data_IF_586096948786
#
_entry.id   IF_586096948786
#
_cell.length_a   1.000
_cell.length_b   1.000
_cell.length_c   1.000
_cell.angle_alpha   90.00
_cell.angle_beta   90.00
_cell.angle_gamma   90.00
#
_symmetry.space_group_name_H-M   'P 1'
#
loop_
_entity.id
_entity.type
_entity.pdbx_description
1 polymer ?
#
# COMPACT_ATOMS: atom_id res chain seq x y z
N UNK A 1 -27.58 37.88 -28.01
CA UNK A 1 -26.33 36.58 -28.47
C UNK A 1 -27.39 35.34 -28.91
N UNK A 2 -27.42 35.23 -30.21
CA UNK A 2 -27.89 34.27 -30.84
C UNK A 2 -26.67 32.66 -30.58
N UNK A 3 -27.45 31.87 -30.18
CA UNK A 3 -26.09 30.61 -30.21
C UNK A 3 -25.65 30.24 -31.11
N UNK A 4 -24.47 31.26 -31.29
CA UNK A 4 -23.87 30.08 -33.06
C UNK A 4 -23.32 28.80 -33.39
N UNK A 5 -23.53 28.04 -32.41
CA UNK A 5 -23.29 26.82 -31.77
C UNK A 5 -24.65 25.76 -32.49
N UNK A 6 -25.50 25.97 -32.13
CA UNK A 6 -26.69 25.04 -32.32
C UNK A 6 -26.90 25.53 -34.24
N UNK A 7 -26.67 26.44 -34.92
CA UNK A 7 -27.06 27.12 -35.98
C UNK A 7 -25.90 26.36 -37.22
N UNK A 8 -24.49 25.64 -36.94
CA UNK A 8 -23.89 25.00 -37.45
C UNK A 8 -24.02 23.70 -37.30
N UNK A 9 -24.78 22.83 -36.85
CA UNK A 9 -25.05 22.15 -36.66
C UNK A 9 -25.95 21.41 -37.96
N UNK A 10 -25.37 20.64 -38.81
CA UNK A 10 -25.68 20.36 -40.03
C UNK A 10 -27.48 19.54 -39.90
N UNK A 11 -28.25 20.14 -40.59
CA UNK A 11 -29.38 19.42 -40.66
C UNK A 11 -29.30 17.54 -41.08
N UNK A 12 -28.83 16.47 -40.03
CA UNK A 12 -28.51 15.52 -40.61
C UNK A 12 -29.52 14.82 -39.87
N UNK A 13 -30.59 14.90 -41.36
CA UNK A 13 -31.54 14.15 -41.23
C UNK A 13 -31.49 13.36 -39.60
N UNK A 14 -32.44 13.05 -38.95
CA UNK A 14 -32.90 12.19 -37.68
C UNK A 14 -32.59 10.72 -37.82
N UNK A 15 -33.39 10.39 -39.38
CA UNK A 15 -33.79 8.99 -40.16
C UNK A 15 -32.50 8.50 -39.92
N UNK A 16 -31.38 9.47 -40.91
CA UNK A 16 -30.22 9.19 -41.52
C UNK A 16 -28.72 8.64 -40.35
N UNK A 17 -29.23 9.14 -39.24
CA UNK A 17 -28.46 9.01 -38.20
C UNK A 17 -27.92 7.05 -37.62
N UNK A 18 -28.82 6.45 -37.45
CA UNK A 18 -28.99 5.07 -37.39
C UNK A 18 -27.96 4.28 -38.93
N UNK A 19 -28.36 4.60 -39.73
CA UNK A 19 -27.55 4.16 -41.04
C UNK A 19 -26.09 4.85 -41.26
N UNK A 20 -25.81 5.98 -40.80
CA UNK A 20 -24.57 6.38 -40.89
C UNK A 20 -23.76 5.75 -39.89
N UNK A 21 -24.55 5.09 -38.67
CA UNK A 21 -23.48 4.84 -37.22
C UNK A 21 -23.25 3.38 -37.98
N UNK A 22 -24.18 2.47 -38.06
CA UNK A 22 -23.68 1.09 -38.77
C UNK A 22 -23.09 0.92 -39.88
N UNK A 23 -23.07 2.30 -41.09
CA UNK A 23 -21.93 2.16 -41.87
C UNK A 23 -19.84 2.43 -41.21
N UNK A 24 -20.32 3.69 -40.62
CA UNK A 24 -18.96 3.72 -39.85
C UNK A 24 -19.09 2.52 -38.96
N UNK A 25 -19.47 1.80 -38.44
CA UNK A 25 -19.23 0.45 -37.70
C UNK A 25 -18.80 -0.65 -38.31
N UNK A 26 -19.74 -0.60 -39.14
CA UNK A 26 -18.88 -2.11 -40.63
C UNK A 26 -17.77 -1.17 -41.10
N UNK A 27 -17.13 -0.34 -41.41
CA UNK A 27 -16.13 0.48 -42.21
C UNK A 27 -14.57 0.54 -41.10
N UNK A 28 -15.34 0.94 -39.92
CA UNK A 28 -13.90 0.61 -38.27
C UNK A 28 -13.20 -0.38 -38.68
N UNK A 29 -12.28 -0.58 -38.73
CA UNK A 29 -11.23 -1.81 -38.60
C UNK A 29 -11.71 -2.41 -36.84
N UNK A 30 -11.55 -3.87 -37.09
CA UNK A 30 -11.99 -4.78 -36.04
C UNK A 30 -10.70 -4.73 -35.19
N UNK A 31 -9.91 -4.01 -35.06
CA UNK A 31 -8.54 -3.76 -33.85
C UNK A 31 -8.87 -2.28 -33.10
N UNK A 32 -9.32 -2.65 -31.76
CA UNK A 32 -9.21 -1.54 -30.82
C UNK A 32 -8.26 -0.76 -30.38
N UNK A 33 -9.48 0.76 -30.70
CA UNK A 33 -8.39 2.15 -31.08
C UNK A 33 -7.24 1.64 -29.47
N UNK A 34 -5.74 1.75 -29.61
CA UNK A 34 -4.76 1.69 -28.46
C UNK A 34 -5.27 3.37 -27.67
N UNK A 35 -5.90 3.15 -27.32
CA UNK A 35 -5.97 4.78 -26.59
C UNK A 35 -5.39 4.59 -24.71
N UNK A 36 -5.03 5.77 -24.96
CA UNK A 36 -4.26 5.80 -23.45
C UNK A 36 -5.14 6.88 -22.50
N UNK A 37 -5.31 6.54 -21.67
CA UNK A 37 -6.14 7.55 -21.04
C UNK A 37 -5.29 8.52 -20.24
N UNK A 38 -4.80 9.62 -20.22
CA UNK A 38 -4.32 10.50 -19.39
C UNK A 38 -4.11 10.07 -18.09
N UNK A 39 -5.54 9.78 -17.13
CA UNK A 39 -5.61 9.57 -16.47
C UNK A 39 -4.46 7.95 -16.04
N UNK A 40 -3.93 7.11 -16.79
CA UNK A 40 -3.61 6.05 -16.80
C UNK A 40 -2.13 6.59 -17.11
N UNK A 41 -1.80 7.77 -17.97
CA UNK A 41 -0.42 8.50 -18.09
C UNK A 41 0.08 8.88 -16.53
N UNK A 42 -1.23 9.43 -16.18
CA UNK A 42 -0.66 10.11 -14.74
C UNK A 42 -0.71 9.64 -13.38
N UNK A 43 -1.04 8.58 -13.57
CA UNK A 43 -1.23 7.23 -12.74
C UNK A 43 0.18 6.23 -12.79
N UNK A 44 0.65 6.20 -13.91
CA UNK A 44 1.77 5.90 -14.04
C UNK A 44 3.19 6.87 -13.85
N UNK A 45 3.04 7.79 -13.47
CA UNK A 45 4.30 8.76 -13.29
C UNK A 45 3.66 9.05 -11.56
N UNK A 46 2.38 8.62 -11.45
CA UNK A 46 2.69 9.39 -9.78
C UNK A 46 2.69 8.00 -8.96
N UNK A 47 2.91 6.70 -9.58
CA UNK A 47 2.88 5.29 -9.28
C UNK A 47 3.62 4.23 -9.74
N UNK A 48 4.46 4.97 -9.86
CA UNK A 48 5.63 3.78 -10.91
C UNK A 48 6.17 2.12 -10.02
N UNK A 49 6.24 1.23 -11.01
CA UNK A 49 6.33 0.26 -9.90
C UNK A 49 7.66 0.13 -9.34
N UNK A 50 8.78 0.89 -10.45
CA UNK A 50 10.13 0.89 -10.40
C UNK A 50 10.42 2.16 -10.60
N UNK A 51 11.31 2.65 -10.08
CA UNK A 51 12.12 3.93 -10.16
C UNK A 51 13.75 3.60 -10.13
N UNK A 52 14.38 3.87 -11.69
CA UNK A 52 15.67 4.16 -11.40
C UNK A 52 16.42 5.08 -10.65
N UNK A 53 17.35 5.02 -9.85
CA UNK A 53 17.51 6.13 -9.20
C UNK A 53 19.60 5.78 -9.34
N UNK A 54 20.36 6.98 -9.10
CA UNK A 54 21.92 7.60 -8.91
C UNK A 54 21.86 7.75 -7.48
N UNK A 55 22.70 7.29 -6.75
CA UNK A 55 23.66 7.74 -5.57
C UNK A 55 24.03 9.01 -5.90
N UNK A 56 23.88 10.16 -5.11
CA UNK A 56 25.23 11.49 -5.92
C UNK A 56 25.53 11.99 -4.85
N UNK A 57 25.13 11.98 -3.69
CA UNK A 57 25.53 12.12 -2.36
C UNK A 57 25.39 11.25 -1.34
N UNK A 58 26.84 11.26 -0.29
CA UNK A 58 26.39 10.43 0.86
C UNK A 58 26.78 11.10 2.23
N UNK A 59 26.22 11.42 3.09
CA UNK A 59 26.07 11.81 4.22
C UNK A 59 26.52 10.99 5.58
N UNK A 60 27.27 10.95 6.09
CA UNK A 60 27.87 10.25 7.09
C UNK A 60 27.74 10.93 8.48
N UNK A 61 26.75 10.23 9.63
CA UNK A 61 26.51 10.30 10.37
C UNK A 61 26.67 9.38 11.96
N UNK A 62 26.45 9.42 12.75
CA UNK A 62 27.43 8.60 13.82
C UNK A 62 26.77 6.93 13.68
N UNK A 63 26.16 6.41 14.13
CA UNK A 63 25.84 4.89 13.22
C UNK A 63 24.95 4.67 12.15
N UNK A 64 24.92 5.57 11.48
CA UNK A 64 23.79 5.80 10.05
C UNK A 64 24.41 6.68 8.68
N UNK A 65 23.85 6.56 7.67
CA UNK A 65 24.10 7.53 6.29
C UNK A 65 23.02 8.04 5.94
N UNK A 66 23.04 9.04 5.45
CA UNK A 66 21.85 10.07 4.44
C UNK A 66 22.35 9.67 3.14
N UNK A 67 21.23 8.52 2.40
CA UNK A 67 21.77 8.82 0.98
C UNK A 67 21.04 9.39 0.28
N UNK A 68 21.59 10.34 -0.78
CA UNK A 68 20.70 11.44 -1.78
C UNK A 68 20.87 10.93 -3.23
N UNK A 69 19.51 10.02 -3.40
CA UNK A 69 19.37 9.42 -4.73
C UNK A 69 18.10 10.34 -5.62
N UNK A 70 19.05 10.62 -6.88
CA UNK A 70 18.59 11.37 -8.08
C UNK A 70 18.11 10.47 -9.13
N UNK A 71 17.08 10.97 -9.62
CA UNK A 71 16.38 10.44 -10.95
C UNK A 71 17.66 9.95 -11.70
N UNK A 72 17.73 8.59 -12.47
CA UNK A 72 18.73 8.24 -13.32
C UNK A 72 17.90 8.22 -15.07
N UNK A 73 18.23 9.42 -15.81
CA UNK A 73 17.96 9.35 -17.00
C UNK A 73 18.33 8.08 -17.94
N UNK A 74 19.47 7.68 -17.83
CA UNK A 74 20.60 6.54 -18.54
C UNK A 74 19.40 5.20 -18.81
N UNK A 75 18.87 4.92 -17.51
CA UNK A 75 17.71 3.67 -16.93
C UNK A 75 16.10 4.41 -16.96
N UNK A 76 15.74 5.25 -17.71
CA UNK A 76 15.06 5.66 -17.88
C UNK A 76 13.57 6.58 -16.92
N UNK A 77 14.05 6.53 -15.83
CA UNK A 77 13.62 7.61 -14.79
C UNK A 77 14.08 8.75 -14.78
N UNK A 78 13.13 9.55 -15.57
CA UNK A 78 13.62 11.30 -15.91
C UNK A 78 13.18 12.20 -14.82
N UNK A 79 11.99 11.75 -14.19
CA UNK A 79 11.60 12.34 -13.20
C UNK A 79 11.08 11.29 -12.09
N UNK A 80 11.26 11.65 -10.35
CA UNK A 80 10.83 10.70 -9.39
C UNK A 80 9.47 11.26 -9.23
N UNK A 81 8.72 10.23 -8.87
CA UNK A 81 7.37 10.45 -8.16
C UNK A 81 6.92 11.45 -6.92
N UNK A 82 5.77 12.04 -6.88
CA UNK A 82 5.78 12.69 -6.24
C UNK A 82 5.19 11.70 -4.87
N UNK A 83 5.59 12.66 -3.41
CA UNK A 83 5.14 11.57 -2.04
C UNK A 83 4.52 12.80 -1.24
N UNK A 84 3.82 12.40 -0.45
CA UNK A 84 3.37 13.09 0.81
C UNK A 84 4.46 12.76 1.91
N UNK A 85 4.91 13.74 2.89
CA UNK A 85 5.30 13.74 3.99
C UNK A 85 5.77 12.44 5.28
N UNK A 86 6.88 11.70 4.83
CA UNK A 86 6.24 10.67 5.94
C UNK A 86 6.03 9.36 5.21
N UNK A 87 6.04 9.67 4.16
CA UNK A 87 6.22 8.32 2.55
C UNK A 87 7.24 7.51 2.84
N UNK A 88 7.48 6.35 2.66
CA UNK A 88 8.45 5.66 2.31
C UNK A 88 9.12 5.02 0.80
N UNK A 89 9.88 4.48 0.33
CA UNK A 89 10.82 4.03 -0.81
C UNK A 89 11.38 2.58 -0.25
N UNK A 90 11.35 1.68 -1.19
CA UNK A 90 11.20 0.21 -1.12
C UNK A 90 12.94 0.29 -1.99
N UNK A 91 13.88 0.05 -1.60
CA UNK A 91 15.22 -0.60 -2.49
C UNK A 91 14.86 -1.85 -2.73
N UNK A 92 15.10 -2.51 -3.84
CA UNK A 92 15.13 -3.43 -4.17
C UNK A 92 16.69 -4.37 -4.49
N UNK A 93 16.98 -5.22 -3.84
CA UNK A 93 18.57 -5.36 -3.90
C UNK A 93 18.76 -6.63 -4.01
N UNK A 94 19.72 -6.74 -4.71
CA UNK A 94 20.22 -8.24 -5.12
C UNK A 94 21.54 -8.67 -4.05
N UNK A 95 21.88 -9.28 -3.17
CA UNK A 95 22.79 -9.44 -2.63
C UNK A 95 23.11 -10.85 -2.07
N UNK A 96 24.63 -11.50 -2.82
CA UNK A 96 24.94 -13.02 -2.62
C UNK A 96 23.78 -13.79 -3.31
N UNK A 97 23.27 -13.40 -4.06
CA UNK A 97 22.19 -14.36 -4.91
C UNK A 97 20.83 -14.08 -4.16
N UNK A 98 20.56 -13.68 -2.99
CA UNK A 98 19.85 -13.35 -2.68
C UNK A 98 18.73 -12.41 -2.94
N UNK A 99 17.56 -12.17 -2.97
CA UNK A 99 16.70 -10.65 -3.82
C UNK A 99 15.88 -10.55 -2.92
N UNK A 100 16.00 -9.07 -2.14
CA UNK A 100 15.49 -8.43 -0.95
C UNK A 100 14.63 -7.30 -1.09
N UNK A 101 14.12 -7.18 -0.18
CA UNK A 101 13.21 -5.74 -0.47
C UNK A 101 13.07 -5.23 0.87
N UNK A 102 13.62 -3.77 0.81
CA UNK A 102 13.81 -2.89 2.19
C UNK A 102 13.15 -1.50 2.14
N UNK A 103 12.01 -1.25 3.08
CA UNK A 103 11.25 0.14 3.13
C UNK A 103 12.16 0.64 4.18
N UNK A 104 12.55 2.02 2.99
CA UNK A 104 12.82 3.28 4.20
C UNK A 104 12.60 4.83 4.03
N UNK A 105 11.91 5.38 5.07
CA UNK A 105 11.24 6.46 4.88
C UNK A 105 12.14 7.43 4.07
N UNK A 106 11.43 8.36 3.11
CA UNK A 106 12.16 9.34 2.90
C UNK A 106 12.52 10.71 4.25
N UNK A 107 13.11 11.11 4.29
CA UNK A 107 13.75 12.23 5.15
C UNK A 107 14.06 13.59 4.44
N UNK A 108 13.31 13.90 3.34
CA UNK A 108 13.56 15.21 2.71
C UNK A 108 12.39 15.48 2.31
N UNK A 109 12.36 17.25 2.33
CA UNK A 109 10.97 17.83 1.59
C UNK A 109 10.20 16.95 0.26
N UNK A 110 8.70 17.24 0.44
CA UNK A 110 8.38 16.48 -1.22
C UNK A 110 8.10 17.17 -2.15
N UNK A 111 9.01 18.83 -1.66
CA UNK A 111 8.92 19.70 -2.46
C UNK A 111 10.67 19.55 -3.53
N UNK A 112 11.44 18.66 -2.72
CA UNK A 112 12.59 18.06 -3.35
C UNK A 112 12.99 17.14 -4.41
N UNK A 113 11.29 16.32 -4.02
CA UNK A 113 11.09 15.73 -5.19
C UNK A 113 10.91 16.03 -6.62
N UNK A 114 10.58 17.64 -6.67
CA UNK A 114 10.29 18.03 -7.71
C UNK A 114 11.42 18.73 -8.89
N UNK A 115 12.53 18.60 -7.94
CA UNK A 115 13.58 18.65 -8.28
C UNK A 115 14.89 17.53 -8.65
N UNK A 116 14.13 16.43 -8.81
CA UNK A 116 14.41 14.91 -9.00
C UNK A 116 15.23 14.44 -7.68
N UNK A 117 14.84 14.54 -6.63
CA UNK A 117 15.93 13.75 -5.49
C UNK A 117 14.68 13.97 -4.44
N UNK A 118 14.95 12.70 -3.62
CA UNK A 118 14.40 11.70 -2.65
C UNK A 118 16.30 11.68 -1.37
N UNK A 119 15.43 11.99 -0.33
CA UNK A 119 16.95 11.55 0.60
C UNK A 119 16.21 10.38 1.62
N UNK A 120 17.19 9.51 1.93
CA UNK A 120 16.59 8.34 2.57
C UNK A 120 17.76 8.12 3.62
N UNK A 121 17.57 7.83 5.21
CA UNK A 121 18.33 7.59 6.30
C UNK A 121 18.61 6.39 6.50
N UNK A 122 19.61 5.76 6.77
CA UNK A 122 19.93 4.10 6.68
C UNK A 122 20.77 3.93 7.88
N UNK A 123 20.37 3.39 9.11
CA UNK A 123 20.83 3.17 10.33
C UNK A 123 21.24 1.79 10.09
N UNK A 124 22.72 1.79 10.51
CA UNK A 124 23.11 0.04 10.43
C UNK A 124 22.15 -0.43 11.96
N UNK A 125 22.22 -1.95 11.45
CA UNK A 125 21.73 -2.69 12.54
C UNK A 125 22.97 -3.74 12.78
N UNK A 126 23.19 -3.95 14.11
CA UNK A 126 24.41 -4.76 14.26
C UNK A 126 24.06 -6.19 13.34
N UNK A 127 22.81 -7.09 13.47
CA UNK A 127 22.86 -7.89 12.89
C UNK A 127 22.01 -8.01 11.22
N UNK A 128 21.84 -7.28 10.89
CA UNK A 128 21.31 -6.39 9.73
C UNK A 128 21.89 -6.69 8.43
N UNK A 129 21.20 -8.11 7.87
CA UNK A 129 22.35 -8.31 6.39
C UNK A 129 22.19 -7.10 5.65
N UNK A 130 21.13 -6.50 5.33
CA UNK A 130 20.77 -5.57 4.23
C UNK A 130 20.85 -3.93 4.47
N UNK A 131 21.15 -3.79 5.87
CA UNK A 131 21.85 -2.23 6.42
C UNK A 131 23.13 -2.13 6.17
N UNK A 132 23.61 -3.06 6.50
CA UNK A 132 25.25 -3.51 6.56
C UNK A 132 25.71 -3.39 5.28
N UNK A 133 25.34 -4.10 4.22
CA UNK A 133 25.65 -4.19 2.98
C UNK A 133 25.45 -2.26 2.28
N UNK A 134 24.45 -2.02 2.36
CA UNK A 134 23.94 -0.26 1.94
C UNK A 134 24.99 0.59 2.71
N UNK A 135 25.50 0.04 4.01
CA UNK A 135 26.31 1.30 4.61
C UNK A 135 28.02 1.04 4.54
N UNK A 136 28.27 -0.09 4.02
CA UNK A 136 29.76 -0.03 3.65
C UNK A 136 29.81 -0.49 2.53
N UNK A 137 29.05 -0.79 1.29
CA UNK A 137 29.27 -1.56 -0.06
C UNK A 137 28.86 -0.20 -0.92
N UNK A 138 27.41 0.03 -0.77
CA UNK A 138 27.13 1.14 -1.53
C UNK A 138 28.17 2.60 -1.47
N UNK A 139 28.57 3.48 -2.86
CA UNK A 139 29.14 4.45 -2.95
C UNK A 139 28.45 5.67 -3.91
N UNK A 140 28.66 6.87 -4.01
CA UNK A 140 28.54 7.51 -4.88
C UNK A 140 28.51 7.33 -6.25
N UNK A 141 27.78 7.40 -7.25
CA UNK A 141 27.47 6.90 -8.29
C UNK A 141 26.44 5.64 -8.61
N UNK A 142 26.66 5.01 -7.58
CA UNK A 142 25.81 3.62 -8.21
C UNK A 142 24.54 3.74 -8.25
N UNK A 143 24.10 3.11 -9.07
CA UNK A 143 22.48 2.92 -9.47
C UNK A 143 21.76 2.15 -9.02
N UNK A 144 20.45 1.94 -8.33
CA UNK A 144 19.77 1.28 -7.35
C UNK A 144 18.18 1.35 -8.14
N UNK A 145 17.50 0.09 -7.73
CA UNK A 145 16.05 0.48 -7.92
C UNK A 145 15.52 0.42 -6.81
N UNK A 146 14.04 1.36 -6.83
CA UNK A 146 13.41 1.77 -5.97
C UNK A 146 11.88 1.60 -6.34
N UNK A 147 10.78 1.77 -5.30
CA UNK A 147 9.45 1.21 -6.05
C UNK A 147 9.12 2.98 -5.96
N UNK A 148 7.85 3.04 -6.46
CA UNK A 148 7.25 4.23 -6.14
C UNK A 148 7.09 4.68 -4.59
N UNK A 149 6.71 5.68 -3.90
CA UNK A 149 6.61 6.60 -2.82
C UNK A 149 5.38 5.53 -2.30
N UNK A 150 5.49 5.14 -0.89
CA UNK A 150 4.44 3.88 -0.31
C UNK A 150 4.45 4.18 1.00
N UNK A 151 3.17 3.54 1.63
CA UNK A 151 2.73 3.95 3.04
C UNK A 151 1.56 4.98 3.30
N UNK A 152 1.16 4.89 4.43
CA UNK A 152 0.27 5.51 4.61
C UNK A 152 0.18 6.72 5.78
N UNK A 153 1.47 6.78 6.81
CA UNK A 153 2.18 7.80 7.64
C UNK A 153 2.77 8.74 7.16
N UNK A 154 1.45 9.54 6.47
CA UNK A 154 1.45 10.91 6.04
C UNK A 154 0.59 11.93 7.25
N UNK A 155 0.24 13.11 7.19
CA UNK A 155 -0.61 13.81 7.91
C UNK A 155 -2.10 14.30 6.61
N UNK A 156 -2.71 14.25 6.91
CA UNK A 156 -4.50 14.01 6.14
C UNK A 156 -5.36 14.71 7.46
N UNK A 157 -5.72 16.15 6.81
CA UNK A 157 -6.36 16.91 7.86
C UNK A 157 -8.14 16.36 8.06
N UNK A 158 -8.27 15.28 6.76
CA UNK A 158 -9.82 14.67 7.08
C UNK A 158 -9.98 13.97 7.82
N UNK A 159 -8.65 13.29 8.27
CA UNK A 159 -8.37 12.04 8.85
C UNK A 159 -7.92 12.47 10.38
N UNK A 160 -6.69 13.26 10.42
CA UNK A 160 -5.83 13.47 11.37
C UNK A 160 -6.40 14.74 12.35
N UNK A 161 -5.81 15.35 13.36
CA UNK A 161 -6.15 16.55 14.39
C UNK A 161 -5.18 17.44 13.84
N UNK A 162 -5.38 18.86 14.03
CA UNK A 162 -4.04 19.90 13.28
C UNK A 162 -2.82 19.83 14.17
N UNK A 163 -3.05 19.40 15.40
CA UNK A 163 -1.58 19.30 16.26
C UNK A 163 -1.66 17.93 16.43
N UNK A 164 -0.45 17.52 16.00
CA UNK A 164 0.29 16.32 15.99
C UNK A 164 1.55 16.23 16.67
N UNK A 165 1.61 14.93 17.69
CA UNK A 165 2.53 15.14 18.06
C UNK A 165 2.96 13.38 17.16
N UNK A 166 4.61 13.20 17.10
CA UNK A 166 5.49 12.70 16.86
C UNK A 166 6.64 12.14 17.79
N UNK A 167 6.19 10.88 17.81
CA UNK A 167 7.24 10.42 19.09
C UNK A 167 8.02 9.19 17.87
N UNK A 168 9.15 10.01 17.80
CA UNK A 168 9.69 9.31 17.43
C UNK A 168 11.13 8.54 17.92
N UNK A 169 12.15 7.26 17.56
CA UNK A 169 13.06 6.88 18.23
C UNK A 169 14.19 6.08 17.33
N UNK A 170 15.25 6.03 17.53
CA UNK A 170 16.60 5.89 16.18
C UNK A 170 16.42 6.18 15.09
N UNK A 171 16.40 5.68 13.89
CA UNK A 171 16.32 6.04 12.33
C UNK A 171 14.62 6.45 12.27
N UNK A 172 13.54 5.92 13.24
CA UNK A 172 12.18 6.32 13.10
C UNK A 172 11.67 8.27 12.95
N UNK A 173 13.22 9.08 13.04
CA UNK A 173 12.99 10.16 13.03
C UNK A 173 12.83 10.85 11.93
N UNK A 174 13.07 9.81 10.43
CA UNK A 174 13.10 9.92 9.30
C UNK A 174 11.69 10.98 8.52
N UNK A 175 10.34 10.45 8.87
CA UNK A 175 9.00 10.62 8.68
C UNK A 175 8.94 12.19 8.82
N UNK A 176 9.61 12.57 10.38
CA UNK A 176 8.65 13.51 11.06
C UNK A 176 9.90 14.85 10.46
N UNK A 177 11.37 14.44 10.37
CA UNK A 177 12.14 15.32 8.96
C UNK A 177 11.38 15.55 7.90
N UNK A 178 10.90 14.67 7.11
CA UNK A 178 10.20 14.90 5.71
C UNK A 178 9.28 16.12 6.05
N UNK A 179 8.20 15.44 7.52
CA UNK A 179 7.14 16.53 7.24
C UNK A 179 7.82 17.81 7.83
N UNK A 180 8.51 17.78 9.23
CA UNK A 180 8.90 19.30 9.16
C UNK A 180 9.93 19.94 8.22
N UNK A 181 9.90 19.55 7.22
CA UNK A 181 10.85 20.29 6.68
C UNK A 181 9.21 20.43 5.30
N UNK A 182 8.53 19.50 4.93
CA UNK A 182 7.61 20.01 4.49
C UNK A 182 6.43 20.96 4.93
N UNK A 183 6.53 21.47 6.60
CA UNK A 183 5.92 22.72 7.32
C UNK A 183 6.74 23.72 6.77
N UNK A 184 7.88 23.85 6.58
CA UNK A 184 8.59 24.72 6.80
C UNK A 184 8.46 25.42 5.07
N UNK A 185 8.44 24.72 4.32
CA UNK A 185 8.39 25.26 2.79
C UNK A 185 6.93 25.16 2.62
N UNK A 186 5.67 24.55 3.55
CA UNK A 186 4.33 25.76 2.90
C UNK A 186 3.93 24.53 2.32
N UNK A 187 4.25 23.65 1.92
CA UNK A 187 3.73 22.59 1.47
C UNK A 187 2.47 21.71 1.84
N UNK A 188 2.94 21.78 3.43
CA UNK A 188 2.04 20.83 4.78
C UNK A 188 1.37 22.16 5.91
N UNK A 189 0.08 22.08 6.12
CA UNK A 189 -0.12 23.29 7.15
C UNK A 189 -1.06 22.42 8.35
N UNK A 190 -0.24 22.40 9.16
CA UNK A 190 -0.32 21.85 11.05
C UNK A 190 0.76 22.11 11.71
N UNK A 191 0.45 21.54 13.00
CA UNK A 191 1.11 21.78 13.95
C UNK A 191 2.17 20.31 14.69
N UNK A 192 3.52 20.46 14.50
CA UNK A 192 4.27 19.32 15.06
C UNK A 192 5.28 19.31 15.76
N UNK A 193 5.02 18.69 16.92
CA UNK A 193 5.42 18.56 18.42
C UNK A 193 6.15 17.38 18.32
N UNK A 194 7.43 17.08 18.02
CA UNK A 194 8.25 16.03 18.02
C UNK A 194 8.81 15.79 19.17
N UNK A 195 8.46 14.72 19.62
CA UNK A 195 9.14 14.31 20.96
C UNK A 195 10.34 12.81 20.90
N UNK A 196 11.11 12.85 20.35
CA UNK A 196 12.42 12.41 20.10
C UNK A 196 13.67 11.37 21.28
N UNK A 197 13.35 10.26 21.42
CA UNK A 197 14.03 9.37 22.30
C UNK A 197 15.51 9.04 22.05
N UNK A 198 16.24 9.24 22.37
CA UNK A 198 17.97 8.78 22.08
C UNK A 198 18.14 8.06 23.68
N UNK A 199 19.39 7.34 23.20
CA UNK A 199 20.07 7.05 24.70
C UNK A 199 20.46 8.13 25.23
N UNK A 200 21.76 8.25 24.70
CA UNK A 200 22.71 9.62 24.83
C UNK A 200 22.09 10.92 23.65
N UNK A 201 22.71 11.99 24.03
CA UNK A 201 22.59 13.36 23.62
C UNK A 201 23.58 13.23 22.27
N UNK A 202 24.77 12.20 22.41
CA UNK A 202 25.52 12.28 20.99
C UNK A 202 24.93 11.32 19.80
N UNK A 203 23.85 10.44 19.67
CA UNK A 203 23.58 9.13 19.32
C UNK A 203 21.83 10.12 18.70
N UNK A 204 21.77 11.81 18.48
CA UNK A 204 20.42 11.86 18.44
C UNK A 204 20.61 12.23 16.64
N UNK A 205 20.05 11.26 15.92
CA UNK A 205 20.49 11.47 14.32
C UNK A 205 19.65 13.05 13.92
N UNK A 206 20.44 13.70 12.87
CA UNK A 206 19.83 14.97 12.39
C UNK A 206 19.68 15.75 13.75
N UNK A 207 20.01 15.82 14.83
CA UNK A 207 19.73 16.80 16.13
C UNK A 207 20.07 18.22 15.59
N UNK A 208 20.95 18.90 15.19
CA UNK A 208 21.22 20.38 14.27
C UNK A 208 20.17 20.89 13.25
N UNK A 209 19.68 19.91 12.58
CA UNK A 209 19.07 20.08 11.06
C UNK A 209 17.38 20.03 12.03
N UNK A 210 16.85 19.60 12.50
CA UNK A 210 15.72 19.34 13.67
C UNK A 210 15.93 21.12 14.32
N UNK A 211 16.71 21.04 15.18
CA UNK A 211 16.69 22.38 15.70
C UNK A 211 16.65 23.43 14.55
N UNK A 212 17.49 23.35 13.84
CA UNK A 212 17.42 24.25 12.45
C UNK A 212 15.48 24.50 12.15
N UNK A 213 15.14 23.35 11.53
CA UNK A 213 13.57 23.19 11.04
C UNK A 213 12.78 24.02 11.97
N UNK A 214 12.76 23.70 13.58
CA UNK A 214 11.82 24.24 14.70
C UNK A 214 11.91 25.26 14.60
N UNK A 215 13.19 26.50 14.81
CA UNK A 215 13.81 27.66 14.63
C UNK A 215 13.00 28.35 13.14
N UNK A 216 12.86 27.74 12.02
CA UNK A 216 12.71 28.18 10.74
C UNK A 216 10.94 28.10 10.17
N UNK A 217 10.49 26.90 11.28
CA UNK A 217 8.56 26.97 11.27
C UNK A 217 7.78 27.80 11.74
N UNK A 218 8.64 29.12 12.60
CA UNK A 218 8.01 30.13 12.62
C UNK A 218 6.86 29.84 13.53
N UNK A 219 7.39 28.55 14.80
CA UNK A 219 6.69 27.62 16.28
C UNK A 219 5.92 26.83 15.90
N UNK A 220 5.56 26.59 14.09
CA UNK A 220 4.47 25.06 13.62
C UNK A 220 5.17 23.95 13.97
N UNK A 221 6.92 23.88 13.70
CA UNK A 221 7.45 22.72 14.53
C UNK A 221 8.05 22.86 15.38
N UNK A 222 7.75 22.28 16.91
CA UNK A 222 9.19 22.30 18.16
C UNK A 222 9.25 20.43 17.97
N UNK A 223 10.19 20.43 18.95
CA UNK A 223 11.28 19.68 19.04
C UNK A 223 11.64 19.45 20.97
N UNK A 224 11.51 18.27 21.42
CA UNK A 224 12.11 17.96 22.72
C UNK A 224 12.54 16.88 22.62
N UNK A 225 13.84 16.62 23.27
CA UNK A 225 14.81 15.18 23.38
C UNK A 225 14.17 14.88 24.83
N UNK A 226 14.66 13.75 24.65
CA UNK A 226 14.48 12.47 25.95
C UNK A 226 15.26 11.69 25.98
N UNK A 227 16.67 11.48 26.89
CA UNK A 227 17.42 10.75 26.77
C UNK A 227 17.52 9.33 28.20
N UNK A 228 17.56 8.27 27.88
CA UNK A 228 17.17 7.45 28.45
C UNK A 228 18.63 6.65 29.49
N UNK A 229 19.85 7.21 28.92
CA UNK A 229 21.20 6.36 29.56
C UNK A 229 21.93 7.93 29.82
N UNK A 230 21.47 9.35 29.86
CA UNK A 230 22.09 10.43 30.24
C UNK A 230 21.12 11.49 30.87
N UNK A 231 21.16 11.89 31.93
CA UNK A 231 20.84 13.24 32.82
C UNK A 231 21.52 14.65 32.14
N UNK A 232 20.57 15.60 31.63
CA UNK A 232 21.67 16.50 31.12
C UNK A 232 20.57 17.89 30.69
N UNK A 233 20.92 18.99 30.99
CA UNK A 233 20.13 19.83 31.19
C UNK A 233 19.53 20.54 29.83
N UNK A 234 18.53 20.65 30.02
CA UNK A 234 17.62 21.11 28.77
C UNK A 234 16.91 19.64 28.25
N UNK A 235 17.27 18.68 28.55
CA UNK A 235 16.74 17.21 28.13
C UNK A 235 15.25 16.89 29.42
N UNK A 236 14.73 16.19 28.53
CA UNK A 236 13.64 14.89 29.55
C UNK A 236 14.74 13.94 29.54
N UNK A 237 14.77 12.88 30.82
CA UNK A 237 15.22 11.98 31.23
C UNK A 237 14.08 10.67 31.18
N UNK A 238 15.36 9.26 31.01
CA UNK A 238 14.03 8.07 31.00
C UNK A 238 13.30 8.06 29.44
N UNK A 239 12.29 7.04 29.35
CA UNK A 239 11.41 7.08 28.23
C UNK A 239 10.56 7.96 27.79
N UNK A 240 9.62 8.10 26.73
CA UNK A 240 8.69 8.86 26.24
C UNK A 240 7.70 8.03 27.12
N UNK A 241 6.95 8.65 28.04
CA UNK A 241 5.55 8.53 29.07
C UNK A 241 4.50 8.79 28.71
N UNK A 242 3.47 9.20 28.64
CA UNK A 242 2.51 9.83 29.05
C UNK A 242 2.45 10.79 29.50
N UNK A 243 3.09 11.17 30.61
CA UNK A 243 3.27 12.58 31.82
C UNK A 243 3.88 13.56 30.54
N UNK A 244 5.18 12.78 29.92
CA UNK A 244 6.03 13.73 28.82
C UNK A 244 5.15 14.47 27.78
N UNK A 245 4.16 13.90 27.20
CA UNK A 245 3.13 13.84 26.18
C UNK A 245 2.00 14.68 26.57
N UNK A 246 1.96 14.93 27.67
CA UNK A 246 1.08 15.84 28.22
C UNK A 246 1.70 17.07 28.50
N UNK A 247 2.61 16.76 29.43
CA UNK A 247 3.35 17.88 29.39
C UNK A 247 4.13 19.02 28.17
N UNK A 248 4.43 18.62 27.17
CA UNK A 248 4.58 18.70 25.83
C UNK A 248 2.78 19.31 25.50
N UNK A 249 1.92 18.71 25.55
CA UNK A 249 0.55 19.06 25.29
C UNK A 249 0.58 20.17 25.64
N UNK A 250 0.18 20.71 27.36
CA UNK A 250 0.14 21.57 27.81
C UNK A 250 1.15 23.26 27.27
N UNK A 251 2.42 22.83 27.34
CA UNK A 251 3.20 24.12 27.00
C UNK A 251 2.97 24.43 25.29
N UNK A 252 2.17 23.78 24.34
CA UNK A 252 1.48 23.98 23.23
C UNK A 252 0.27 25.55 23.28
N UNK A 253 -0.26 25.46 24.25
CA UNK A 253 -1.36 26.16 24.91
C UNK A 253 -2.61 25.51 24.39
N UNK A 254 -2.50 23.63 24.24
CA UNK A 254 -3.74 23.07 23.31
C UNK A 254 -3.61 21.78 24.05
N UNK A 255 -4.18 22.42 25.98
CA UNK A 255 -4.28 20.77 26.28
C UNK A 255 -5.82 20.23 26.06
N UNK A 256 -7.13 21.29 25.58
CA UNK A 256 -8.31 20.93 25.30
C UNK A 256 -8.25 20.71 24.12
N UNK A 257 -7.71 20.90 22.92
CA UNK A 257 -7.90 20.39 22.11
C UNK A 257 -7.51 19.22 21.34
N UNK A 258 -7.66 18.57 19.75
CA UNK A 258 -7.89 17.40 19.59
C UNK A 258 -6.53 17.22 19.04
N UNK A 259 -5.87 15.90 19.29
CA UNK A 259 -4.33 15.99 18.75
C UNK A 259 -4.29 14.33 18.31
N UNK A 260 -3.37 14.14 17.10
CA UNK A 260 -3.26 13.14 17.20
C UNK A 260 -1.50 12.87 17.29
N UNK A 261 -1.60 11.38 17.42
CA UNK A 261 -0.11 10.79 17.75
C UNK A 261 0.64 9.91 17.03
N UNK A 262 1.51 10.37 16.65
CA UNK A 262 2.07 9.52 15.16
C UNK A 262 3.57 8.89 15.88
N UNK A 263 3.64 7.46 15.72
CA UNK A 263 4.92 6.98 15.89
C UNK A 263 5.51 6.39 15.26
N UNK A 264 7.28 6.44 15.45
CA UNK A 264 8.00 5.34 14.45
C UNK A 264 9.40 5.76 15.05
N UNK A 265 9.93 4.40 14.91
CA UNK A 265 10.67 3.65 15.78
C UNK A 265 10.87 2.45 16.04
N UNK A 266 11.54 1.59 16.78
CA UNK A 266 11.81 0.46 17.32
C UNK A 266 10.50 -0.44 17.52
N UNK A 267 10.59 -1.53 17.21
CA UNK A 267 9.34 -2.58 17.84
C UNK A 267 9.49 -2.62 19.35
N UNK A 268 10.37 -2.46 19.71
CA UNK A 268 10.83 -2.12 21.39
C UNK A 268 10.24 -0.62 21.83
N UNK A 269 10.48 0.34 21.37
CA UNK A 269 9.73 1.50 21.26
C UNK A 269 8.56 1.60 21.00
N UNK A 270 7.72 0.80 20.41
CA UNK A 270 6.26 0.56 19.73
C UNK A 270 5.73 -0.09 21.10
N UNK A 271 6.32 -1.23 21.43
CA UNK A 271 5.51 -1.95 22.74
C UNK A 271 5.37 -1.57 24.03
N UNK A 272 6.37 -0.30 24.30
CA UNK A 272 6.48 0.35 25.25
C UNK A 272 5.49 1.27 25.36
N UNK A 273 5.01 2.13 24.15
CA UNK A 273 4.21 2.96 23.62
C UNK A 273 2.91 2.52 24.05
N UNK A 274 2.60 1.51 23.64
CA UNK A 274 1.10 0.90 23.39
C UNK A 274 0.57 1.26 24.82
N UNK A 275 1.96 0.83 25.77
CA UNK A 275 0.79 0.95 27.49
C UNK A 275 0.45 2.48 28.07
N UNK A 276 1.62 3.02 27.50
CA UNK A 276 1.60 4.65 27.55
C UNK A 276 0.55 5.41 26.54
N UNK A 277 0.01 4.65 25.71
CA UNK A 277 -0.75 5.49 24.83
C UNK A 277 -2.34 5.14 25.37
N UNK A 278 -2.79 4.10 25.96
CA UNK A 278 -3.92 4.02 26.82
C UNK A 278 -4.19 4.54 28.10
N UNK A 279 -2.88 5.06 28.64
CA UNK A 279 -3.14 6.15 30.03
C UNK A 279 -3.52 7.31 28.70
N UNK A 280 -3.24 8.16 27.83
CA UNK A 280 -3.69 9.43 27.55
C UNK A 280 -5.33 9.14 26.86
N UNK A 281 -5.81 7.93 26.30
CA UNK A 281 -7.14 8.07 26.30
C UNK A 281 -7.70 8.68 25.42
N UNK A 282 -6.90 8.77 24.31
CA UNK A 282 -6.81 8.94 23.14
C UNK A 282 -7.85 8.48 21.97
N UNK A 283 -8.21 8.86 21.25
CA UNK A 283 -9.59 7.93 20.58
C UNK A 283 -8.36 6.97 19.44
N UNK A 284 -8.52 5.68 19.27
CA UNK A 284 -7.38 5.35 18.20
C UNK A 284 -7.19 5.38 17.23
N UNK A 285 -8.17 6.23 16.31
CA UNK A 285 -8.32 6.79 15.24
C UNK A 285 -7.38 7.81 14.85
N UNK A 286 -6.83 8.51 16.03
CA UNK A 286 -5.92 9.26 15.87
C UNK A 286 -4.42 9.35 16.53
N UNK A 287 -4.18 7.80 16.34
CA UNK A 287 -3.01 7.15 16.88
C UNK A 287 -2.64 6.41 14.92
N UNK A 288 -1.29 6.83 14.80
CA UNK A 288 -0.48 6.63 13.49
C UNK A 288 0.45 5.61 14.04
N UNK A 289 1.07 4.60 12.84
CA UNK A 289 2.19 4.27 13.48
C UNK A 289 2.82 4.31 12.22
N UNK A 290 4.03 4.14 11.89
CA UNK A 290 4.92 3.57 10.49
C UNK A 290 4.85 1.98 10.75
N UNK A 291 5.70 1.91 9.50
CA UNK A 291 5.92 0.22 9.33
C UNK A 291 7.35 0.11 10.03
N UNK A 292 7.87 -0.78 10.91
CA UNK A 292 9.01 -0.42 11.63
C UNK A 292 9.81 -1.27 10.87
N UNK A 293 9.73 -2.02 9.54
CA UNK A 293 10.15 -2.92 8.53
C UNK A 293 9.49 -4.85 9.08
N UNK A 294 10.52 -5.08 9.26
CA UNK A 294 10.63 -6.29 9.64
C UNK A 294 10.39 -6.64 11.07
N UNK A 295 9.22 -8.05 11.15
CA UNK A 295 8.70 -8.14 12.38
C UNK A 295 9.78 -9.21 13.38
N UNK A 296 10.59 -8.56 14.57
CA UNK A 296 11.56 -9.49 14.70
C UNK A 296 10.47 -10.15 16.33
N UNK A 297 10.81 -11.58 15.96
CA UNK A 297 10.13 -12.58 17.00
C UNK A 297 11.14 -12.28 18.32
N UNK A 298 9.94 -12.22 18.98
CA UNK A 298 10.98 -11.80 20.97
C UNK A 298 10.23 -12.47 21.58
N UNK A 299 10.15 -11.60 23.22
CA UNK A 299 9.57 -12.57 24.48
C UNK A 299 8.04 -12.80 24.61
N UNK A 300 7.33 -12.00 23.69
CA UNK A 300 5.83 -12.73 23.38
C UNK A 300 5.70 -13.45 22.31
N UNK A 301 6.37 -13.86 21.84
CA UNK A 301 6.81 -15.02 21.09
C UNK A 301 7.25 -16.44 21.52
N UNK A 302 7.34 -16.03 22.56
CA UNK A 302 8.66 -17.42 23.40
C UNK A 302 8.04 -18.89 23.14
N UNK A 303 6.69 -18.70 23.27
CA UNK A 303 5.97 -19.91 23.33
C UNK A 303 6.28 -20.72 22.10
N UNK A 304 6.29 -20.02 20.88
CA UNK A 304 6.04 -20.39 19.75
C UNK A 304 8.04 -21.09 19.40
N UNK A 305 8.68 -20.10 19.86
CA UNK A 305 10.32 -19.86 19.63
C UNK A 305 10.38 -20.85 20.74
N UNK A 306 10.20 -21.49 21.77
CA UNK A 306 10.82 -22.51 22.35
C UNK A 306 10.46 -23.97 21.76
N UNK A 307 8.67 -24.19 21.04
CA UNK A 307 8.79 -25.29 20.48
C UNK A 307 9.41 -25.43 19.34
N UNK A 308 9.59 -24.66 18.33
CA UNK A 308 9.96 -24.34 16.82
C UNK A 308 11.48 -24.19 16.21
N UNK A 309 12.08 -23.44 17.56
CA UNK A 309 13.30 -22.84 17.02
C UNK A 309 14.77 -23.62 16.03
N UNK A 310 14.65 -24.33 16.27
CA UNK A 310 15.85 -25.78 15.72
C UNK A 310 14.92 -25.92 14.40
N UNK A 311 13.88 -26.12 13.69
CA UNK A 311 12.30 -26.33 13.16
C UNK A 311 12.93 -26.30 11.78
N UNK A 312 13.29 -26.69 10.73
CA UNK A 312 13.58 -26.44 9.64
C UNK A 312 12.58 -27.64 8.70
N UNK A 313 11.89 -26.74 7.78
CA UNK A 313 10.51 -26.90 6.92
C UNK A 313 10.96 -27.29 5.46
N UNK A 314 9.73 -27.75 4.70
CA UNK A 314 9.92 -27.82 3.13
C UNK A 314 8.85 -26.56 2.98
N UNK A 315 9.47 -25.40 2.17
CA UNK A 315 8.49 -24.29 1.60
C UNK A 315 8.55 -24.53 -0.04
N UNK A 316 7.16 -25.13 -0.24
CA UNK A 316 7.10 -25.59 -1.81
C UNK A 316 6.43 -23.92 -2.12
N UNK A 317 6.86 -23.63 -3.01
CA UNK A 317 6.61 -21.85 -3.50
C UNK A 317 6.39 -21.65 -5.25
N UNK A 318 5.06 -21.49 -5.33
CA UNK A 318 4.33 -21.74 -6.98
C UNK A 318 5.05 -20.08 -6.48
N UNK A 319 5.23 -19.37 -7.71
CA UNK A 319 5.08 -18.07 -8.72
C UNK A 319 4.81 -17.99 -9.55
N UNK A 320 4.08 -16.43 -10.15
CA UNK A 320 3.52 -16.16 -11.45
C UNK A 320 3.61 -16.84 -12.25
N UNK A 321 5.39 -16.76 -12.77
CA UNK A 321 5.44 -17.74 -13.76
C UNK A 321 5.32 -19.02 -13.76
N UNK A 322 4.42 -19.86 -13.53
CA UNK A 322 4.03 -21.05 -13.00
C UNK A 322 4.83 -21.78 -12.59
N UNK A 323 6.00 -21.65 -12.34
CA UNK A 323 7.25 -22.35 -11.73
C UNK A 323 7.01 -22.69 -10.02
N UNK A 324 7.12 -23.59 -9.94
CA UNK A 324 7.48 -24.47 -7.98
C UNK A 324 8.85 -24.69 -8.01
N UNK A 325 9.21 -23.66 -7.02
CA UNK A 325 10.73 -24.51 -6.25
C UNK A 325 10.33 -24.48 -4.81
N UNK A 326 11.04 -25.33 -4.43
CA UNK A 326 11.24 -26.26 -2.81
C UNK A 326 12.23 -25.77 -2.29
N UNK A 327 11.85 -25.21 -1.48
CA UNK A 327 13.53 -24.34 -0.59
C UNK A 327 13.35 -24.62 0.78
N UNK A 328 14.13 -24.59 1.73
CA UNK A 328 14.15 -24.45 3.40
C UNK A 328 13.84 -23.47 3.77
N UNK A 329 12.58 -23.45 4.68
CA UNK A 329 12.21 -22.50 5.65
C UNK A 329 12.55 -22.49 7.73
N UNK A 330 13.10 -21.57 7.77
CA UNK A 330 13.63 -22.16 9.62
C UNK A 330 12.21 -22.07 10.09
N UNK A 331 11.67 -22.42 11.10
CA UNK A 331 10.91 -21.65 12.12
C UNK A 331 10.92 -20.14 12.34
N UNK A 332 12.27 -19.94 12.35
CA UNK A 332 12.41 -18.43 12.76
C UNK A 332 13.25 -17.88 12.05
N UNK A 333 12.72 -17.88 10.77
CA UNK A 333 12.30 -16.31 9.36
C UNK A 333 11.16 -16.60 9.06
N UNK A 334 10.70 -15.77 8.29
CA UNK A 334 9.47 -15.13 8.12
C UNK A 334 9.41 -15.86 6.39
N UNK A 335 8.53 -16.72 5.81
CA UNK A 335 8.26 -17.20 4.81
C UNK A 335 8.77 -16.48 3.67
N UNK A 336 8.78 -15.00 3.61
CA UNK A 336 9.29 -14.27 2.84
C UNK A 336 10.81 -13.99 2.95
N UNK A 337 11.65 -14.13 4.07
CA UNK A 337 13.10 -14.07 4.49
C UNK A 337 13.59 -15.39 3.91
N UNK A 338 12.80 -16.56 3.96
CA UNK A 338 13.14 -18.39 3.07
C UNK A 338 12.85 -17.91 1.41
N UNK A 339 12.01 -17.15 1.16
CA UNK A 339 11.77 -17.35 -0.31
C UNK A 339 12.99 -16.01 -1.17
N UNK A 340 13.24 -14.74 0.10
CA UNK A 340 14.55 -13.89 -0.31
C UNK A 340 15.43 -14.75 -0.35
N UNK A 341 16.13 -15.41 0.48
CA UNK A 341 17.38 -16.27 0.63
C UNK A 341 17.28 -17.23 -0.42
N UNK A 342 16.28 -17.56 -0.97
CA UNK A 342 16.66 -18.19 -2.36
C UNK A 342 16.39 -17.80 -3.56
N UNK A 343 16.82 -16.47 -3.70
CA UNK A 343 16.70 -15.83 -4.58
C UNK A 343 15.78 -16.04 -5.19
N UNK A 344 14.14 -15.77 -4.71
CA UNK A 344 12.83 -15.96 -5.38
C UNK A 344 12.49 -14.51 -5.01
N UNK A 345 11.88 -13.93 -6.29
CA UNK A 345 11.63 -12.62 -5.99
C UNK A 345 9.98 -12.46 -5.70
N UNK A 346 9.83 -12.60 -4.38
CA UNK A 346 8.72 -12.20 -3.87
C UNK A 346 8.04 -11.07 -3.64
N UNK A 347 6.65 -10.82 -4.09
CA UNK A 347 6.25 -9.24 -3.71
C UNK A 347 6.50 -8.69 -2.05
N UNK A 348 7.05 -7.66 -1.83
CA UNK A 348 7.32 -6.90 -0.67
C UNK A 348 7.48 -5.73 -0.88
N UNK A 349 6.84 -5.14 0.05
CA UNK A 349 6.88 -3.70 0.65
C UNK A 349 7.29 -3.37 1.76
N UNK A 350 6.35 -2.87 2.55
CA UNK A 350 6.43 -2.63 4.25
C UNK A 350 6.99 -3.47 5.31
N UNK A 351 7.30 -5.20 5.02
CA UNK A 351 7.70 -6.10 5.41
C UNK A 351 6.75 -6.32 7.04
N UNK A 352 5.96 -5.43 7.45
CA UNK A 352 5.75 -5.33 8.76
C UNK A 352 3.97 -5.92 8.82
N UNK A 353 3.56 -6.76 7.80
CA UNK A 353 2.33 -7.19 7.85
C UNK A 353 1.16 -5.95 7.44
N UNK A 354 1.57 -4.68 7.33
CA UNK A 354 0.55 -3.99 7.14
C UNK A 354 0.00 -3.10 5.98
N UNK A 355 1.22 -3.51 4.62
CA UNK A 355 0.75 -3.44 3.34
C UNK A 355 -0.38 -4.03 2.59
N UNK A 356 -0.16 -4.75 2.98
CA UNK A 356 -0.93 -6.32 2.08
C UNK A 356 -0.34 -6.47 0.82
N UNK A 357 1.05 -5.60 0.41
CA UNK A 357 1.40 -6.37 -1.10
C UNK A 357 1.81 -7.51 -0.64
N UNK A 358 2.38 -8.46 -0.37
CA UNK A 358 2.64 -9.73 -0.26
C UNK A 358 1.71 -10.53 -0.08
N UNK A 359 0.49 -10.43 0.17
CA UNK A 359 -0.90 -11.11 -0.02
C UNK A 359 -0.47 -12.18 -0.34
N UNK A 360 -0.49 -13.91 -0.10
CA UNK A 360 -0.27 -14.51 -0.99
C UNK A 360 -1.24 -15.86 -0.40
N UNK A 361 -1.73 -16.91 -1.38
CA UNK A 361 -2.75 -17.95 -0.57
C UNK A 361 -1.33 -19.22 -0.15
N UNK A 362 -2.25 -19.08 0.78
CA UNK A 362 -1.71 -20.59 1.76
C UNK A 362 -2.36 -21.85 1.24
N UNK A 363 -2.00 -23.05 0.75
CA UNK A 363 -2.50 -23.86 -0.01
C UNK A 363 -2.38 -25.27 0.96
N UNK A 364 -1.51 -25.11 1.70
CA UNK A 364 -1.32 -26.47 2.70
C UNK A 364 -0.30 -26.32 3.55
N UNK A 365 -0.41 -26.73 4.45
CA UNK A 365 0.67 -26.48 5.78
C UNK A 365 -0.20 -25.65 6.80
N UNK A 366 0.87 -25.19 8.18
CA UNK A 366 0.07 -25.05 9.16
C UNK A 366 1.42 -23.83 9.55
N UNK A 367 0.84 -22.62 9.96
CA UNK A 367 1.56 -21.45 10.14
C UNK A 367 1.59 -20.44 11.53
N UNK A 368 2.42 -20.36 12.13
CA UNK A 368 2.61 -18.75 12.82
C UNK A 368 2.34 -17.53 12.05
N UNK A 369 1.41 -16.65 13.20
CA UNK A 369 1.29 -15.39 12.59
C UNK A 369 1.30 -14.20 13.80
N UNK A 370 2.24 -13.50 13.86
CA UNK A 370 1.97 -12.73 15.82
C UNK A 370 1.15 -11.99 16.21
N UNK A 371 0.20 -12.13 17.27
CA UNK A 371 -0.71 -11.20 16.98
C UNK A 371 -0.38 -9.75 16.62
N UNK A 372 0.45 -9.22 17.07
CA UNK A 372 1.02 -8.04 17.35
C UNK A 372 0.72 -6.98 15.74
N UNK A 373 1.35 -7.98 14.57
CA UNK A 373 1.27 -8.09 13.33
C UNK A 373 -0.01 -8.77 12.44
N UNK A 374 -0.64 -9.22 13.08
CA UNK A 374 -1.81 -10.14 12.78
C UNK A 374 -3.10 -8.52 11.70
N UNK A 375 -2.97 -8.26 10.48
CA UNK A 375 -3.29 -6.85 9.60
C UNK A 375 -4.24 -7.62 8.72
N UNK A 376 -4.39 -8.72 8.60
CA UNK A 376 -5.22 -9.41 7.72
C UNK A 376 -6.32 -9.53 7.95
N UNK A 377 -7.29 -9.29 6.72
CA UNK A 377 -8.73 -9.01 6.79
C UNK A 377 -9.52 -10.46 6.87
N UNK A 378 -10.40 -10.16 7.86
CA UNK A 378 -11.79 -11.31 8.19
C UNK A 378 -11.63 -12.22 7.17
N UNK A 379 -11.85 -11.68 5.74
CA UNK A 379 -11.77 -12.59 4.62
C UNK A 379 -10.58 -13.00 4.06
N UNK A 380 -9.39 -12.44 4.46
CA UNK A 380 -8.16 -13.30 3.83
C UNK A 380 -7.92 -14.06 5.27
N UNK A 381 -8.20 -14.42 6.64
CA UNK A 381 -8.09 -15.45 7.58
C UNK A 381 -8.91 -16.06 7.19
N UNK A 382 -10.10 -16.36 6.83
CA UNK A 382 -11.44 -17.41 6.08
C UNK A 382 -10.71 -17.98 4.98
N UNK A 383 -10.17 -17.53 4.02
CA UNK A 383 -9.98 -18.25 2.65
C UNK A 383 -8.69 -18.67 2.30
N UNK A 384 -7.83 -18.28 3.41
CA UNK A 384 -6.07 -18.97 3.29
C UNK A 384 -5.37 -18.11 3.35
N UNK A 385 -5.45 -16.86 2.83
CA UNK A 385 -4.43 -15.40 2.40
C UNK A 385 -3.72 -15.18 3.51
N UNK A 386 -2.66 -15.39 3.50
CA UNK A 386 -1.51 -14.73 4.63
C UNK A 386 -0.56 -13.60 4.10
N UNK A 387 0.25 -13.04 4.88
CA UNK A 387 1.15 -11.94 4.72
C UNK A 387 2.77 -12.92 4.86
N UNK A 388 3.13 -13.57 4.05
CA UNK A 388 4.56 -13.90 4.00
C UNK A 388 5.33 -13.10 4.96
N UNK A 389 5.36 -11.87 5.01
CA UNK A 389 6.27 -11.20 5.48
C UNK A 389 6.72 -10.80 7.06
N UNK A 390 5.43 -11.72 7.82
CA UNK A 390 4.95 -11.78 9.11
C UNK A 390 4.54 -13.46 9.17
N UNK A 391 4.53 -14.12 8.38
CA UNK A 391 4.23 -15.32 8.91
C UNK A 391 5.49 -16.30 8.71
N UNK A 392 5.27 -17.10 10.15
CA UNK A 392 6.76 -18.48 10.29
C UNK A 392 5.96 -19.76 10.08
N UNK A 393 6.59 -20.46 10.04
CA UNK A 393 6.23 -22.03 9.32
C UNK A 393 5.99 -23.06 10.73
N UNK A 394 5.31 -23.73 10.77
CA UNK A 394 5.09 -24.99 11.72
C UNK A 394 5.21 -26.11 10.90
N UNK A 395 4.95 -26.54 10.03
CA UNK A 395 5.02 -27.35 9.04
C UNK A 395 5.11 -27.21 7.82
N UNK A 396 5.81 -28.23 7.11
CA UNK A 396 5.64 -28.11 5.43
C UNK A 396 4.72 -27.47 4.86
N UNK A 397 5.06 -26.33 4.14
CA UNK A 397 4.14 -25.38 3.77
C UNK A 397 3.91 -25.25 1.67
N UNK A 398 2.96 -25.15 1.71
CA UNK A 398 2.94 -24.90 0.12
C UNK A 398 1.57 -23.57 -0.16
N UNK A 399 2.58 -22.73 -0.96
CA UNK A 399 2.11 -21.00 -1.46
C UNK A 399 2.26 -21.07 -2.50
N UNK A 400 1.24 -19.94 -2.68
CA UNK A 400 0.79 -19.25 -4.58
C UNK A 400 1.50 -17.33 -4.14
N UNK A 401 2.29 -17.63 -4.39
CA UNK A 401 3.21 -15.98 -3.97
C UNK A 401 2.22 -15.44 -5.45
N UNK A 402 1.73 -14.61 -5.27
CA UNK A 402 0.72 -13.52 -6.33
C UNK A 402 0.31 -13.96 -7.36
N UNK A 403 -0.72 -15.34 -7.59
CA UNK A 403 -1.12 -15.99 -8.46
C UNK A 403 -2.46 -15.76 -7.88
N UNK A 404 -3.09 -14.78 -8.04
CA UNK A 404 -4.62 -15.30 -8.41
C UNK A 404 -4.77 -16.33 -9.17
N UNK A 405 -5.96 -17.02 -8.52
CA UNK A 405 -6.26 -18.40 -9.70
C UNK A 405 -6.53 -17.86 -10.92
N UNK A 406 -6.22 -18.85 -11.83
CA UNK A 406 -5.71 -18.31 -13.37
C UNK A 406 -7.35 -17.62 -13.39
N UNK A 407 -7.33 -15.68 -14.16
CA UNK A 407 -8.24 -15.66 -14.77
C UNK A 407 -8.66 -16.29 -15.73
N UNK A 408 -9.81 -16.63 -15.46
CA UNK A 408 -10.60 -17.17 -17.00
C UNK A 408 -10.53 -16.20 -17.79
N UNK A 409 -9.59 -16.11 -18.97
CA UNK A 409 -9.96 -15.67 -20.11
C UNK A 409 -10.84 -15.69 -20.72
N UNK A 410 -11.66 -14.70 -20.41
CA UNK A 410 -12.96 -14.94 -21.35
C UNK A 410 -13.04 -14.25 -22.70
N UNK A 411 -12.82 -15.02 -23.63
CA UNK A 411 -12.72 -14.46 -25.35
C UNK A 411 -13.80 -13.89 -26.09
N UNK A 412 -13.77 -13.03 -26.02
CA UNK A 412 -15.02 -11.99 -26.44
C UNK A 412 -16.32 -13.50 -27.51
N UNK A 413 -15.46 -14.20 -28.12
CA UNK A 413 -16.29 -15.74 -29.00
C UNK A 413 -16.95 -16.17 -27.87
N UNK A 414 -16.65 -16.47 -26.77
CA UNK A 414 -17.15 -17.34 -25.69
C UNK A 414 -18.42 -16.35 -25.27
N UNK A 415 -18.02 -15.25 -25.28
CA UNK A 415 -19.84 -14.90 -24.76
C UNK A 415 -21.01 -14.35 -26.04
N UNK A 416 -20.59 -14.24 -27.20
CA UNK A 416 -21.51 -14.29 -28.21
C UNK A 416 -22.15 -15.30 -28.63
N UNK A 417 -21.04 -16.71 -27.93
CA UNK A 417 -21.45 -17.99 -27.95
C UNK A 417 -22.69 -18.30 -26.96
N UNK A 418 -22.42 -17.66 -25.94
CA UNK A 418 -23.41 -17.97 -24.71
C UNK A 418 -24.76 -16.80 -24.84
N UNK A 419 -24.36 -16.06 -25.24
CA UNK A 419 -25.50 -15.01 -25.68
C UNK A 419 -26.38 -15.45 -26.36
N UNK A 420 -25.78 -16.24 -27.27
CA UNK A 420 -26.86 -16.81 -28.42
C UNK A 420 -27.41 -18.04 -28.26
N UNK A 421 -26.86 -19.08 -27.20
CA UNK A 421 -27.44 -20.22 -26.56
C UNK A 421 -28.21 -19.54 -25.77
N UNK A 422 -28.45 -18.69 -25.22
CA UNK A 422 -28.91 -18.54 -24.38
C UNK A 422 -30.16 -17.90 -24.08
N UNK A 423 -29.66 -16.78 -25.46
CA UNK A 423 -31.13 -16.20 -26.18
C UNK A 423 -32.08 -17.10 -26.89
N UNK A 424 -31.58 -18.52 -27.45
CA UNK A 424 -31.72 -19.69 -28.39
C UNK A 424 -33.05 -20.86 -26.77
N UNK A 425 -32.51 -20.66 -26.02
CA UNK A 425 -32.63 -21.06 -24.83
C UNK A 425 -34.15 -20.60 -24.33
N UNK A 426 -33.82 -19.44 -24.01
CA UNK A 426 -35.20 -18.57 -23.44
C UNK A 426 -36.05 -18.29 -24.57
N UNK A 427 -35.76 -18.23 -25.94
CA UNK A 427 -36.97 -18.16 -27.06
C UNK A 427 -37.87 -19.59 -26.91
N UNK A 428 -36.88 -20.26 -26.63
CA UNK A 428 -38.00 -21.84 -26.44
C UNK A 428 -38.95 -22.06 -25.46
N UNK A 429 -37.91 -21.73 -24.14
CA UNK A 429 -39.10 -21.74 -22.85
C UNK A 429 -40.20 -20.68 -22.75
N UNK A 430 -39.78 -19.16 -23.08
CA UNK A 430 -41.04 -18.18 -23.93
C UNK A 430 -42.26 -18.90 -24.50
N UNK A 431 -41.71 -19.51 -25.43
CA UNK A 431 -42.60 -19.67 -26.42
C UNK A 431 -43.49 -21.44 -26.34
N UNK A 432 -42.72 -22.32 -25.65
CA UNK A 432 -43.71 -22.87 -24.68
C UNK A 432 -44.60 -22.30 -23.30
N UNK A 433 -44.19 -21.55 -22.54
CA UNK A 433 -45.14 -20.81 -21.70
C UNK A 433 -45.97 -20.26 -22.30
N UNK A 434 -46.16 -19.81 -23.60
CA UNK A 434 -47.18 -19.17 -24.17
C UNK A 434 -48.27 -19.98 -24.71
N UNK A 435 -47.74 -20.93 -25.40
CA UNK A 435 -48.01 -22.09 -25.68
C UNK A 435 -49.18 -23.02 -25.15
N UNK A 436 -48.64 -23.52 -23.86
CA UNK A 436 -49.50 -23.83 -22.41
C UNK A 436 -50.44 -23.17 -22.23
N UNK A 437 -50.11 -21.34 -22.13
CA UNK A 437 -51.33 -20.54 -21.51
C UNK A 437 -52.36 -20.30 -22.51
N UNK A 438 -52.03 -20.04 -23.80
CA UNK A 438 -53.14 -19.20 -24.40
C UNK A 438 -53.61 -20.96 -24.48
N UNK A 439 -53.09 -22.33 -24.69
CA UNK A 439 -54.32 -23.95 -24.66
C UNK A 439 -55.25 -23.39 -23.25
N UNK A 440 -54.76 -23.39 -22.07
CA UNK A 440 -55.27 -23.27 -20.52
C UNK A 440 -56.23 -21.78 -21.00
N UNK A 441 -56.37 -20.99 -21.71
CA UNK A 441 -57.16 -19.75 -21.70
C UNK A 441 -58.46 -20.14 -22.82
N UNK A 442 -58.33 -20.92 -23.82
CA UNK A 442 -58.59 -21.58 -24.79
C UNK A 442 -59.92 -22.71 -24.17
N UNK A 443 -59.09 -23.25 -23.23
CA UNK A 443 -60.11 -24.17 -22.36
C UNK A 443 -60.86 -23.76 -21.11
N UNK A 444 -60.41 -22.70 -20.87
CA UNK A 444 -61.34 -21.84 -19.86
C UNK A 444 -62.92 -21.25 -20.36
N UNK A 445 -62.92 -20.86 -21.81
CA UNK A 445 -64.26 -20.48 -22.49
C UNK A 445 -63.58 -18.90 -23.12
N UNK A 446 -62.50 -18.56 -23.24
CA UNK A 446 -62.27 -17.66 -23.59
C UNK A 446 -61.36 -17.57 -25.01
N UNK A 447 -62.16 -17.55 -26.23
CA UNK A 447 -61.41 -18.07 -27.65
C UNK A 447 -60.64 -17.25 -28.12
N UNK A 448 -61.14 -15.90 -27.74
CA UNK A 448 -60.23 -14.15 -28.13
C UNK A 448 -58.84 -14.21 -27.84
N UNK A 449 -58.23 -15.03 -26.53
CA UNK A 449 -57.10 -15.04 -25.71
C UNK A 449 -56.15 -15.09 -27.01
N UNK A 450 -56.00 -16.03 -28.28
CA UNK A 450 -55.52 -15.99 -30.05
C UNK A 450 -55.41 -14.17 -30.19
N UNK A 451 -55.86 -13.68 -29.92
CA UNK A 451 -56.15 -12.37 -30.87
C UNK A 451 -55.15 -11.23 -30.23
N UNK A 452 -54.74 -11.04 -29.48
CA UNK A 452 -53.22 -10.22 -28.89
C UNK A 452 -52.91 -10.73 -27.86
N UNK A 453 -51.09 -10.74 -27.28
CA UNK A 453 -50.63 -10.92 -26.35
C UNK A 453 -51.06 -9.74 -25.06
N UNK A 454 -51.29 -10.14 -24.23
CA UNK A 454 -51.61 -9.68 -22.71
C UNK A 454 -50.21 -8.51 -22.61
N UNK A 455 -50.63 -7.47 -22.58
CA UNK A 455 -49.43 -6.20 -22.49
C UNK A 455 -48.60 -6.04 -20.78
N UNK A 456 -49.14 -6.97 -19.78
CA UNK A 456 -48.06 -7.28 -18.73
C UNK A 456 -47.09 -8.75 -18.90
N UNK A 457 -47.52 -9.29 -19.94
CA UNK A 457 -46.15 -10.57 -20.04
C UNK A 457 -45.53 -9.87 -21.21
N UNK A 458 -45.53 -8.82 -21.60
CA UNK A 458 -44.64 -8.28 -22.31
C UNK A 458 -43.57 -7.99 -21.65
N UNK A 459 -44.05 -7.35 -20.43
CA UNK A 459 -43.15 -6.80 -19.08
C UNK A 459 -42.24 -7.42 -18.81
N UNK A 460 -42.98 -8.81 -18.07
CA UNK A 460 -42.48 -9.95 -17.63
C UNK A 460 -41.18 -10.49 -18.65
N UNK A 461 -41.20 -10.58 -19.71
CA UNK A 461 -40.44 -11.19 -20.88
C UNK A 461 -39.33 -10.13 -20.88
N UNK A 462 -39.71 -8.91 -20.43
CA UNK A 462 -38.30 -7.81 -20.71
C UNK A 462 -37.70 -8.00 -19.34
N UNK A 463 -38.40 -8.23 -18.19
CA UNK A 463 -38.02 -7.98 -17.03
C UNK A 463 -36.83 -9.73 -17.21
N UNK A 464 -37.49 -10.46 -17.26
CA UNK A 464 -36.89 -11.49 -17.57
C UNK A 464 -35.45 -11.53 -18.13
N UNK A 465 -35.62 -11.02 -19.49
CA UNK A 465 -34.28 -10.60 -20.49
C UNK A 465 -33.45 -9.74 -19.75
N UNK A 466 -34.11 -8.67 -18.99
CA UNK A 466 -33.36 -7.96 -18.12
C UNK A 466 -31.97 -8.27 -17.32
N UNK A 467 -32.45 -9.34 -16.55
CA UNK A 467 -32.32 -10.34 -15.15
C UNK A 467 -31.41 -11.67 -15.72
N UNK A 468 -31.45 -11.84 -17.30
CA UNK A 468 -30.92 -12.77 -17.73
C UNK A 468 -29.56 -12.92 -18.03
N UNK A 469 -29.62 -11.25 -19.22
CA UNK A 469 -28.45 -10.89 -19.82
C UNK A 469 -27.31 -9.90 -19.10
N UNK A 470 -27.59 -9.56 -17.53
CA UNK A 470 -26.68 -9.33 -16.39
C UNK A 470 -26.26 -7.88 -16.85
N UNK A 471 -27.23 -7.13 -16.36
CA UNK A 471 -26.76 -6.06 -15.46
C UNK A 471 -26.72 -6.57 -13.97
#
# INVERSE_FOLDING_TARGET
>A
MKNKYLNDVPDVEVKDIVSKRQKVISEAADSMPKYEYNANVLAKNLHPKVQHVKITDIEDLADAKIYTLCANPDLGTKKLAYFRAGQYVSLFLKIDGSVLTRPYSICSSPREAFEGKYRILVKTKADGFASKYINEELKVGDSLEISGPEGFFYYEGLRDAEFVYGLAGGSGISPFVSMAEAICDGTEDFNLTIIYGSRNSENILLKEKLDELSKRSNGKVKVFYVLSDEEKDGFEYGFITADIIRKYQNDTNNADEKYSVFVCGSQAMYDYLDGELIKLNIAKKYIRYDAYGEYELGERDSEFINEFKESIYKLTVVTNDGKERVIDAKATESLLVAMERAGIKAPSKCRSGECGFCRSKLVLGDVFIPEKVEKRRQYDKLTGYIHPCCTYPKSDCRILVNCEEPRVERKVKDMKKKERTMGLVMSIIMSAAMGALSAYLVLKGNPKAMKSVPVPMMYISNILLSVTVGI
#
